data_IF_096574515245
#
_entry.id   IF_096574515245
#
_cell.length_a   1.000
_cell.length_b   1.000
_cell.length_c   1.000
_cell.angle_alpha   90.00
_cell.angle_beta   90.00
_cell.angle_gamma   90.00
#
_symmetry.space_group_name_H-M   'P 1'
#
loop_
_entity.id
_entity.type
_entity.pdbx_description
1 polymer ?
#
# COMPACT_ATOMS: atom_id res chain seq x y z
N UNK A 1 -7.28 39.58 -18.53
CA UNK A 1 -6.42 38.93 -16.99
C UNK A 1 -7.56 37.24 -16.70
N UNK A 2 -6.49 36.64 -16.91
CA UNK A 2 -6.95 35.04 -16.70
C UNK A 2 -6.54 34.78 -15.32
N UNK A 3 -8.00 34.50 -14.98
CA UNK A 3 -7.78 34.06 -12.83
C UNK A 3 -6.79 32.85 -13.17
N UNK A 4 -5.90 32.80 -12.14
CA UNK A 4 -4.73 31.53 -12.15
C UNK A 4 -5.45 30.89 -10.79
N UNK A 5 -6.28 30.18 -11.18
CA UNK A 5 -6.96 28.87 -10.52
C UNK A 5 -5.53 28.40 -9.64
N UNK A 6 -5.13 28.80 -8.54
CA UNK A 6 -4.54 28.46 -7.65
C UNK A 6 -4.47 26.62 -8.04
N UNK A 7 -3.29 25.81 -7.98
CA UNK A 7 -3.48 24.82 -8.21
C UNK A 7 -4.10 23.87 -6.89
N UNK A 8 -4.62 22.76 -6.45
CA UNK A 8 -4.75 22.56 -5.34
C UNK A 8 -3.64 21.70 -4.33
N UNK A 9 -3.40 22.20 -3.53
CA UNK A 9 -2.21 21.64 -2.91
C UNK A 9 -2.95 20.48 -2.28
N UNK A 10 -3.10 19.25 -2.92
CA UNK A 10 -3.10 17.52 -2.74
C UNK A 10 -1.78 17.36 -1.64
N UNK A 11 -2.62 17.18 -0.41
CA UNK A 11 -1.57 16.77 1.03
C UNK A 11 -1.05 15.17 0.46
N UNK A 12 -0.06 14.88 0.21
CA UNK A 12 0.18 13.94 -0.66
C UNK A 12 0.58 12.93 0.39
N UNK A 13 0.32 13.52 1.49
CA UNK A 13 0.97 12.19 2.75
C UNK A 13 -0.38 11.91 3.35
N UNK A 14 -1.28 10.89 2.60
CA UNK A 14 -2.49 10.46 3.13
C UNK A 14 -2.05 8.55 3.27
N UNK A 15 -3.23 8.20 4.27
CA UNK A 15 -3.20 6.68 4.34
C UNK A 15 -4.14 6.21 3.38
N UNK A 16 -3.54 5.60 2.16
CA UNK A 16 -4.58 4.67 1.65
C UNK A 16 -4.29 3.30 1.45
N UNK A 17 -5.49 2.81 1.68
CA UNK A 17 -6.29 1.51 1.95
C UNK A 17 -6.28 0.79 1.05
N UNK A 18 -5.18 -0.26 0.04
CA UNK A 18 -5.68 -1.01 -0.84
C UNK A 18 -5.90 -2.29 -0.17
N UNK A 19 -7.07 -2.68 -1.30
CA UNK A 19 -7.52 -4.37 -1.29
C UNK A 19 -6.52 -4.81 -2.13
N UNK A 20 -6.11 -5.43 -1.42
CA UNK A 20 -4.88 -6.25 -2.44
C UNK A 20 -5.36 -8.40 -2.48
N UNK A 21 -4.60 -9.07 -3.24
CA UNK A 21 -4.90 -10.20 -2.95
C UNK A 21 -3.59 -11.10 -2.69
N UNK A 22 -3.59 -11.72 -1.80
CA UNK A 22 -2.41 -12.48 -1.73
C UNK A 22 -2.23 -13.83 -2.38
N UNK A 23 -1.01 -13.87 -3.50
CA UNK A 23 -0.94 -14.90 -4.48
C UNK A 23 -0.04 -16.08 -3.64
N UNK A 24 0.86 -15.87 -3.20
CA UNK A 24 1.82 -16.59 -2.28
C UNK A 24 2.78 -16.08 -1.07
N UNK A 25 2.81 -17.02 -0.11
CA UNK A 25 3.65 -16.88 1.28
C UNK A 25 4.67 -17.25 1.14
N UNK A 26 6.61 -16.68 1.21
CA UNK A 26 7.25 -17.44 1.80
C UNK A 26 7.52 -17.33 2.69
N UNK A 27 9.10 -17.61 3.18
CA UNK A 27 9.44 -16.96 4.73
C UNK A 27 9.94 -15.93 4.91
N UNK A 28 10.27 -15.35 4.06
CA UNK A 28 10.78 -14.10 4.00
C UNK A 28 10.05 -13.26 3.05
N UNK A 29 9.49 -13.55 2.02
CA UNK A 29 8.93 -12.35 1.37
C UNK A 29 7.18 -12.91 0.84
N UNK A 30 6.21 -11.74 1.13
CA UNK A 30 4.16 -12.02 0.62
C UNK A 30 4.34 -11.59 -1.03
N UNK A 31 3.96 -12.20 -1.55
CA UNK A 31 3.49 -11.89 -2.83
C UNK A 31 2.01 -11.42 -3.23
N UNK A 32 1.36 -9.94 -3.52
CA UNK A 32 0.62 -9.67 -3.47
C UNK A 32 -0.01 -9.01 -4.67
N UNK A 33 -1.25 -9.46 -4.97
CA UNK A 33 -1.78 -8.57 -6.45
C UNK A 33 -2.60 -7.54 -5.93
N UNK A 34 -2.14 -6.32 -6.92
CA UNK A 34 -2.66 -4.87 -6.73
C UNK A 34 -3.16 -4.07 -7.98
N UNK A 35 -4.18 -4.04 -8.16
CA UNK A 35 -4.72 -3.52 -9.87
C UNK A 35 -4.14 -4.21 -11.14
N UNK A 36 -3.99 -5.61 -10.84
CA UNK A 36 -3.69 -7.07 -11.89
C UNK A 36 -1.86 -6.56 -11.83
N UNK A 37 -1.10 -6.10 -11.08
CA UNK A 37 -0.20 -6.34 -11.28
C UNK A 37 0.81 -7.22 -9.53
N UNK A 38 1.54 -8.26 -9.66
CA UNK A 38 2.37 -8.54 -8.48
C UNK A 38 3.77 -7.51 -7.77
N UNK A 39 3.29 -7.47 -6.90
CA UNK A 39 4.32 -6.73 -6.17
C UNK A 39 4.50 -7.67 -4.98
N UNK A 40 6.36 -7.86 -4.28
CA UNK A 40 6.83 -8.59 -3.59
C UNK A 40 6.72 -7.84 -2.35
N UNK A 41 6.53 -8.02 -0.97
CA UNK A 41 6.65 -7.49 0.26
C UNK A 41 7.16 -8.53 0.57
N UNK A 42 8.20 -7.52 2.02
CA UNK A 42 9.35 -8.66 2.82
C UNK A 42 8.43 -8.34 4.22
N UNK A 43 7.90 -10.02 4.91
CA UNK A 43 7.68 -10.21 5.57
C UNK A 43 7.78 -9.44 6.98
N UNK A 44 9.41 -9.09 6.77
CA UNK A 44 10.18 -8.22 8.21
C UNK A 44 9.08 -7.07 8.55
N UNK A 45 8.92 -6.47 7.69
CA UNK A 45 7.95 -5.19 8.02
C UNK A 45 6.42 -5.09 8.33
N UNK A 46 5.97 -6.13 7.84
CA UNK A 46 4.58 -6.70 8.64
C UNK A 46 4.36 -8.01 9.58
N UNK A 47 5.00 -8.00 10.41
CA UNK A 47 5.36 -8.48 12.05
C UNK A 47 4.55 -7.69 12.39
N UNK A 48 2.88 -7.47 12.64
CA UNK A 48 2.67 -6.94 12.97
C UNK A 48 1.78 -7.31 14.25
N UNK A 49 2.56 -7.73 15.31
CA UNK A 49 1.52 -8.17 16.15
C UNK A 49 1.07 -9.30 16.45
N UNK A 50 1.19 -10.50 16.86
CA UNK A 50 0.18 -11.78 17.55
C UNK A 50 -0.69 -11.21 17.60
N UNK A 51 -2.38 -11.68 17.46
CA UNK A 51 -3.59 -11.44 18.04
C UNK A 51 -3.13 -11.98 19.50
N UNK A 52 -2.86 -10.96 20.59
CA UNK A 52 -3.45 -11.75 22.08
C UNK A 52 -4.69 -11.88 22.14
N UNK A 53 -5.12 -12.96 21.96
CA UNK A 53 -6.08 -13.62 22.52
C UNK A 53 -6.20 -15.35 22.15
#
# INVERSE_FOLDING_TARGET
MANQSEAPKISVNSTVSLKAIVKAIFNDTIHVQIGGKIITLPTAEYLLEKPTR
#
